data_IF_698325961263
#
_entry.id   IF_698325961263
#
_cell.length_a   1.000
_cell.length_b   1.000
_cell.length_c   1.000
_cell.angle_alpha   90.00
_cell.angle_beta   90.00
_cell.angle_gamma   90.00
#
_symmetry.space_group_name_H-M   'P 1'
#
loop_
_entity.id
_entity.type
_entity.pdbx_description
1 polymer ?
#
# COMPACT_ATOMS: atom_id res chain seq x y z
N UNK A 1 9.33 1.25 7.51
CA UNK A 1 8.45 0.11 6.96
C UNK A 1 6.91 0.65 7.53
N UNK A 2 5.94 -0.12 6.61
CA UNK A 2 4.71 -0.35 7.64
C UNK A 2 4.35 -1.50 8.37
N UNK A 3 5.34 -2.75 8.14
CA UNK A 3 5.94 -3.35 9.15
C UNK A 3 6.20 -3.08 10.61
N UNK A 4 7.49 -1.88 10.36
CA UNK A 4 8.05 -1.64 11.65
C UNK A 4 6.97 -1.06 12.27
N UNK A 5 5.90 0.08 11.94
CA UNK A 5 5.23 1.27 12.11
C UNK A 5 3.95 -0.25 13.06
N UNK A 6 3.43 -1.11 12.08
CA UNK A 6 2.78 -2.11 13.51
C UNK A 6 3.22 -2.90 14.38
N UNK A 7 4.78 -3.18 14.26
CA UNK A 7 5.43 -3.56 15.24
C UNK A 7 5.53 -2.96 16.69
N UNK A 8 5.70 -1.71 16.45
CA UNK A 8 5.43 -0.30 17.35
C UNK A 8 4.34 -0.57 17.77
N UNK A 9 3.29 -0.08 17.05
CA UNK A 9 1.64 -0.11 17.44
C UNK A 9 1.18 -1.50 18.44
N UNK A 10 1.84 -2.67 18.25
CA UNK A 10 1.86 -4.04 18.88
C UNK A 10 2.72 -3.88 20.50
N UNK A 11 3.81 -3.36 20.27
CA UNK A 11 4.54 -2.99 21.69
C UNK A 11 4.06 -1.74 22.53
N UNK A 12 2.83 -1.25 22.37
CA UNK A 12 1.91 -0.23 23.06
C UNK A 12 2.46 1.34 22.32
N UNK A 13 3.30 1.43 21.25
CA UNK A 13 3.41 3.01 21.19
C UNK A 13 2.30 3.15 20.09
N UNK A 14 1.71 4.01 20.61
CA UNK A 14 0.46 4.71 19.80
C UNK A 14 -0.47 4.13 19.10
N UNK A 15 -0.85 5.05 18.16
CA UNK A 15 -1.68 4.25 17.16
C UNK A 15 -1.24 5.08 15.40
N UNK A 16 -1.57 4.33 14.07
CA UNK A 16 -1.37 4.47 13.27
C UNK A 16 -2.26 4.47 12.38
N UNK A 17 -2.02 5.03 11.13
CA UNK A 17 -2.99 4.89 9.78
C UNK A 17 -1.89 3.81 9.11
N UNK A 18 -2.86 2.90 8.57
CA UNK A 18 -2.63 1.83 7.56
C UNK A 18 -2.99 2.14 6.52
N UNK A 19 -2.67 1.55 4.87
CA UNK A 19 -3.41 1.82 3.67
C UNK A 19 -4.56 0.67 3.84
N UNK A 20 -5.62 0.55 3.14
CA UNK A 20 -6.41 -0.51 2.90
C UNK A 20 -5.35 -1.84 1.72
N UNK A 21 -4.46 -1.22 1.24
CA UNK A 21 -3.69 -2.60 0.52
C UNK A 21 -2.64 -3.11 1.25
N UNK A 22 -2.27 -2.36 2.16
CA UNK A 22 -2.03 -3.68 3.32
C UNK A 22 -2.55 -4.43 3.89
N UNK A 23 -3.56 -3.81 4.93
CA UNK A 23 -4.68 -4.77 5.35
C UNK A 23 -4.84 -5.77 4.73
N UNK A 24 -5.40 -5.75 3.57
CA UNK A 24 -5.71 -6.28 2.30
C UNK A 24 -4.62 -7.80 2.21
N UNK A 25 -3.41 -7.32 2.42
CA UNK A 25 -2.31 -8.46 2.25
C UNK A 25 -2.05 -8.70 3.63
N UNK A 26 -2.73 -8.72 4.41
CA UNK A 26 -2.50 -9.40 5.94
C UNK A 26 -1.87 -8.51 6.49
N UNK A 27 -1.60 -7.69 6.75
CA UNK A 27 -0.06 -6.77 7.69
C UNK A 27 -0.44 -6.62 8.74
N UNK A 28 -1.30 -7.18 9.58
CA UNK A 28 -1.87 -7.07 11.05
C UNK A 28 -1.93 -8.50 11.59
N UNK A 29 -1.65 -9.89 10.50
CA UNK A 29 -1.54 -11.06 10.92
C UNK A 29 -0.50 -11.33 11.84
N UNK A 30 -0.90 -12.14 13.40
CA UNK A 30 0.14 -12.28 14.37
C UNK A 30 0.57 -10.91 15.02
N UNK A 31 0.19 -9.84 15.14
CA UNK A 31 0.58 -8.33 15.93
C UNK A 31 -0.84 -8.20 16.61
N UNK A 32 -0.87 -8.16 17.86
CA UNK A 32 -1.25 -7.96 18.84
C UNK A 32 -2.32 -6.32 18.72
N UNK A 33 -2.51 -6.05 17.51
CA UNK A 33 -3.79 -5.09 17.05
C UNK A 33 -4.57 -5.24 16.95
N UNK A 34 -5.42 -3.95 17.02
CA UNK A 34 -7.08 -3.86 16.37
C UNK A 34 -6.83 -2.88 15.33
N UNK A 35 -7.58 -3.41 13.86
CA UNK A 35 -7.97 -2.41 12.99
C UNK A 35 -9.30 -2.02 13.36
N UNK A 36 -9.15 -0.36 13.02
CA UNK A 36 -10.94 0.22 13.04
C UNK A 36 -10.90 0.86 11.54
N UNK A 37 -11.46 1.76 11.00
CA UNK A 37 -12.58 1.85 9.93
C UNK A 37 -12.25 3.48 10.06
N UNK A 38 -11.58 4.04 9.16
CA UNK A 38 -11.77 5.90 9.38
C UNK A 38 -12.79 6.33 8.89
N UNK A 39 -13.88 7.32 9.87
CA UNK A 39 -15.22 7.63 9.90
C UNK A 39 -15.50 8.74 8.37
N UNK A 40 -14.49 9.09 8.27
CA UNK A 40 -14.75 10.15 6.62
C UNK A 40 -13.36 9.18 6.13
N UNK A 41 -14.44 9.06 4.25
CA UNK A 41 -13.04 8.39 3.50
C UNK A 41 -11.73 9.24 2.79
N UNK A 42 -10.84 8.26 3.23
CA UNK A 42 -9.58 8.45 3.55
C UNK A 42 -8.90 8.16 1.94
N UNK A 43 -8.65 8.48 0.96
CA UNK A 43 -8.11 8.07 -0.18
C UNK A 43 -6.28 8.24 -0.68
N UNK A 44 -5.64 7.66 -1.28
CA UNK A 44 -4.91 7.83 -2.02
C UNK A 44 -4.62 7.62 -3.64
N UNK A 45 -3.76 8.59 -4.25
CA UNK A 45 -3.30 8.43 -5.70
C UNK A 45 -2.38 7.45 -5.73
N UNK A 46 -1.71 6.16 -6.25
CA UNK A 46 -0.61 5.70 -6.46
C UNK A 46 -0.62 5.15 -8.19
N UNK A 47 0.99 6.28 -8.25
CA UNK A 47 0.85 6.44 -9.81
C UNK A 47 2.35 5.64 -10.04
N UNK A 48 2.41 5.59 -11.17
CA UNK A 48 3.62 4.86 -12.11
C UNK A 48 4.61 6.28 -12.74
N UNK A 49 5.71 6.18 -12.32
CA UNK A 49 6.96 7.56 -12.71
C UNK A 49 8.01 7.24 -13.33
N UNK A 50 8.67 7.36 -14.33
CA UNK A 50 9.95 7.22 -14.64
C UNK A 50 10.83 8.47 -15.30
N UNK A 51 11.70 8.76 -15.74
CA UNK A 51 12.35 9.20 -16.02
C UNK A 51 12.07 9.86 -17.68
N UNK A 52 12.06 11.01 -18.11
CA UNK A 52 11.43 11.69 -18.95
C UNK A 52 12.45 11.01 -20.57
N UNK A 53 13.66 10.85 -19.87
CA UNK A 53 14.65 10.48 -21.17
C UNK A 53 14.86 9.09 -21.12
N UNK A 54 14.14 8.05 -20.36
CA UNK A 54 13.85 6.37 -20.50
C UNK A 54 13.71 5.94 -21.43
N UNK A 55 14.90 5.34 -22.30
CA UNK A 55 14.56 4.61 -23.02
C UNK A 55 13.53 3.34 -23.02
N UNK A 56 13.48 3.32 -21.91
CA UNK A 56 12.32 2.06 -21.52
C UNK A 56 10.74 2.67 -21.42
N UNK A 57 10.06 3.98 -22.17
CA UNK A 57 9.30 4.20 -21.63
C UNK A 57 8.11 3.27 -22.58
N UNK A 58 8.26 2.82 -23.61
CA UNK A 58 6.91 2.03 -24.06
C UNK A 58 6.75 0.52 -22.76
N UNK A 59 8.11 0.06 -22.60
CA UNK A 59 8.00 -1.22 -21.32
C UNK A 59 7.02 -0.45 -19.94
N UNK A 60 7.67 0.25 -19.59
CA UNK A 60 6.81 1.30 -18.73
C UNK A 60 5.23 1.45 -18.65
N UNK A 61 5.00 2.04 -20.16
CA UNK A 61 3.29 1.39 -20.77
C UNK A 61 2.90 0.28 -20.46
N UNK A 62 3.51 -0.40 -20.93
CA UNK A 62 3.38 -1.81 -20.91
C UNK A 62 2.38 -2.11 -19.45
N UNK A 63 3.73 -1.45 -19.16
CA UNK A 63 3.64 -2.50 -17.20
C UNK A 63 2.41 -1.87 -16.89
N UNK A 64 2.11 -0.20 -17.09
CA UNK A 64 0.66 0.71 -16.14
C UNK A 64 -0.82 -0.19 -16.92
N UNK A 65 -0.57 -0.50 -18.35
CA UNK A 65 -1.89 -1.40 -18.60
C UNK A 65 -2.11 -2.57 -17.80
N UNK A 66 -0.70 -3.43 -17.54
CA UNK A 66 -1.53 -4.52 -16.77
C UNK A 66 -1.67 -3.83 -14.94
N UNK A 67 -1.21 -3.14 -14.06
CA UNK A 67 -1.42 -2.66 -13.14
C UNK A 67 -2.88 -1.68 -13.30
N UNK A 68 -3.08 -0.95 -14.18
CA UNK A 68 -4.61 -0.86 -14.67
C UNK A 68 -6.12 -1.59 -14.01
N UNK A 69 -5.37 -3.01 -14.52
CA UNK A 69 -6.59 -3.99 -14.40
C UNK A 69 -6.92 -4.51 -12.89
N UNK A 70 -8.39 -4.26 -12.18
CA UNK A 70 -8.36 -4.73 -10.94
C UNK A 70 -8.03 -5.94 -10.43
N UNK A 71 -7.39 -6.13 -9.92
CA UNK A 71 -6.81 -7.71 -9.51
C UNK A 71 -5.34 -7.64 -9.82
N UNK A 72 -4.75 -6.92 -9.59
CA UNK A 72 -3.22 -7.10 -10.66
C UNK A 72 -2.38 -8.16 -9.82
N UNK A 73 -1.86 -9.27 -10.16
CA UNK A 73 -1.23 -10.61 -9.53
C UNK A 73 -1.27 -10.79 -8.42
N UNK A 74 -2.19 -12.19 -8.04
CA UNK A 74 -2.77 -12.68 -7.00
C UNK A 74 -1.05 -13.26 -6.33
#
# INVERSE_FOLDING_TARGET
>A
SLHTLVQMVAAGIGVTLVPRLAVDARIALGADISLSRLAAPASRQIGLAWRRTSLRAKEFQMFASVLRRPGGVA
#
